data_IF_458696001795
#
_entry.id   IF_458696001795
#
_cell.length_a   1.000
_cell.length_b   1.000
_cell.length_c   1.000
_cell.angle_alpha   90.00
_cell.angle_beta   90.00
_cell.angle_gamma   90.00
#
_symmetry.space_group_name_H-M   'P 1'
#
loop_
_entity.id
_entity.type
_entity.pdbx_description
1 polymer ?
#
# COMPACT_ATOMS: atom_id res chain seq x y z
N UNK A 1 1.09 9.56 -24.87
CA UNK A 1 1.85 8.52 -25.75
C UNK A 1 1.81 7.29 -24.23
N UNK A 2 1.38 6.11 -24.59
CA UNK A 2 1.45 4.52 -24.54
C UNK A 2 2.70 4.06 -25.01
N UNK A 3 3.78 4.32 -24.03
CA UNK A 3 4.97 3.31 -24.88
C UNK A 3 5.21 1.45 -23.84
N UNK A 4 5.03 0.54 -23.97
CA UNK A 4 5.31 -0.69 -23.51
C UNK A 4 7.09 -0.72 -22.42
N UNK A 5 7.58 0.31 -22.86
CA UNK A 5 8.43 0.47 -21.80
C UNK A 5 8.72 0.51 -20.44
N UNK A 6 9.91 0.26 -20.15
CA UNK A 6 9.94 0.13 -18.11
C UNK A 6 9.67 1.69 -17.28
N UNK A 7 10.03 2.47 -18.10
CA UNK A 7 10.22 3.82 -17.42
C UNK A 7 8.98 4.62 -17.98
N UNK A 8 7.74 4.30 -18.51
CA UNK A 8 6.74 4.63 -18.92
C UNK A 8 5.74 4.89 -17.89
N UNK A 9 4.31 5.57 -18.22
CA UNK A 9 2.93 5.46 -17.64
C UNK A 9 2.71 4.15 -16.85
N UNK A 10 1.79 4.10 -16.14
CA UNK A 10 1.61 2.77 -15.32
C UNK A 10 2.83 1.98 -14.13
N UNK A 11 3.99 2.45 -14.90
CA UNK A 11 4.71 2.05 -13.52
C UNK A 11 5.53 2.72 -12.72
N UNK A 12 5.20 2.83 -11.45
CA UNK A 12 5.89 3.44 -10.52
C UNK A 12 7.31 2.76 -10.36
N UNK A 13 8.26 3.76 -10.03
CA UNK A 13 9.54 3.08 -9.52
C UNK A 13 9.75 3.66 -7.86
N UNK A 14 10.22 2.85 -7.23
CA UNK A 14 10.26 3.31 -5.93
C UNK A 14 11.45 4.09 -5.57
N UNK A 15 12.42 4.52 -6.61
CA UNK A 15 13.22 5.90 -5.87
C UNK A 15 12.38 6.97 -6.50
N UNK A 16 11.81 7.23 -7.45
CA UNK A 16 11.21 8.42 -8.02
C UNK A 16 10.27 9.32 -6.93
N UNK A 17 9.30 7.69 -6.24
CA UNK A 17 8.11 8.32 -5.15
C UNK A 17 8.64 8.89 -4.21
N UNK A 18 9.87 7.83 -3.89
CA UNK A 18 10.85 8.49 -2.65
C UNK A 18 11.35 10.05 -2.62
N UNK A 19 12.17 10.61 -4.22
CA UNK A 19 12.29 11.76 -4.06
C UNK A 19 11.57 12.29 -4.05
N UNK A 20 10.15 12.95 -4.52
CA UNK A 20 8.95 13.35 -4.44
C UNK A 20 8.79 13.35 -3.11
N UNK A 21 8.66 12.49 -2.60
CA UNK A 21 7.99 12.50 -0.82
C UNK A 21 8.80 13.52 -0.21
N UNK A 22 10.44 12.86 -0.05
CA UNK A 22 11.42 13.61 0.59
C UNK A 22 11.28 14.78 0.03
N UNK A 23 11.40 15.41 -1.26
CA UNK A 23 11.55 16.87 -1.99
C UNK A 23 10.19 17.26 -1.11
N UNK A 24 9.05 17.04 -1.05
CA UNK A 24 7.97 17.57 -0.19
C UNK A 24 8.08 17.80 1.00
N UNK A 25 8.49 16.53 1.72
CA UNK A 25 8.47 16.94 3.44
C UNK A 25 9.46 17.77 3.78
N UNK A 26 10.52 17.91 3.28
CA UNK A 26 11.99 18.90 3.64
C UNK A 26 11.82 20.36 3.34
N UNK A 27 10.49 20.39 2.84
CA UNK A 27 10.10 22.01 2.12
C UNK A 27 9.89 23.00 3.31
N UNK A 28 9.39 22.75 4.47
CA UNK A 28 9.01 23.58 5.55
C UNK A 28 7.56 24.29 5.35
N UNK A 29 7.30 23.91 3.48
CA UNK A 29 5.57 24.20 3.69
C UNK A 29 4.61 23.33 4.81
N UNK A 30 3.53 23.94 5.00
CA UNK A 30 2.82 22.73 5.61
C UNK A 30 1.63 21.72 5.02
N UNK A 31 1.48 22.25 3.78
CA UNK A 31 0.48 21.88 2.82
C UNK A 31 1.65 20.51 2.13
N UNK A 32 2.74 20.92 1.44
CA UNK A 32 3.14 20.14 1.13
C UNK A 32 4.03 19.18 1.87
N UNK A 33 4.02 19.40 3.14
CA UNK A 33 4.70 18.10 4.08
C UNK A 33 3.44 17.43 4.64
N UNK A 34 2.31 17.99 4.45
CA UNK A 34 1.16 17.09 4.48
C UNK A 34 0.91 15.73 3.35
N UNK A 35 0.87 17.03 2.05
CA UNK A 35 1.05 15.90 0.74
C UNK A 35 2.28 15.07 1.14
N UNK A 36 3.36 15.27 1.79
CA UNK A 36 4.26 14.13 1.61
C UNK A 36 3.68 12.88 2.45
N UNK A 37 3.36 13.48 3.31
CA UNK A 37 2.86 12.13 4.53
C UNK A 37 1.32 10.98 3.92
N UNK A 38 0.48 12.08 3.19
CA UNK A 38 -0.37 11.30 2.58
C UNK A 38 0.07 10.47 1.36
N UNK A 39 0.88 10.80 0.56
CA UNK A 39 1.84 10.07 -0.53
C UNK A 39 2.54 8.61 0.20
N UNK A 40 3.22 9.17 1.07
CA UNK A 40 4.19 7.86 2.11
C UNK A 40 3.21 7.25 2.34
N UNK A 41 1.80 7.23 3.22
CA UNK A 41 0.80 6.11 3.96
C UNK A 41 0.25 5.28 2.41
N UNK A 42 0.19 6.00 1.21
CA UNK A 42 -0.55 5.30 0.47
C UNK A 42 0.25 4.71 -0.17
N UNK A 43 1.44 4.98 -0.55
CA UNK A 43 2.56 4.12 -0.69
C UNK A 43 2.92 2.94 -0.35
N UNK A 44 3.26 3.17 1.71
CA UNK A 44 3.38 2.14 2.00
C UNK A 44 1.93 1.33 2.52
N UNK A 45 0.99 1.81 1.90
CA UNK A 45 -0.33 0.87 2.39
C UNK A 45 -0.41 -0.01 0.40
N UNK A 46 -0.06 0.43 -0.36
CA UNK A 46 -0.20 -0.40 -1.48
C UNK A 46 1.08 -1.36 -1.78
N UNK A 47 2.11 -0.63 -1.17
CA UNK A 47 3.22 -2.02 -1.33
C UNK A 47 2.94 -3.13 -0.32
N UNK A 48 2.70 -2.66 0.65
CA UNK A 48 2.06 -3.78 1.91
C UNK A 48 1.07 -4.65 1.44
N UNK A 49 0.09 -4.19 0.81
CA UNK A 49 -1.01 -5.23 0.24
C UNK A 49 -0.07 -5.96 -0.86
N UNK A 50 0.48 -5.43 -1.66
CA UNK A 50 1.00 -6.44 -2.47
C UNK A 50 1.98 -7.51 -1.89
N UNK A 51 2.95 -6.98 -0.78
CA UNK A 51 3.77 -8.05 -0.30
C UNK A 51 2.87 -9.26 0.56
N UNK A 52 1.49 -8.93 0.79
CA UNK A 52 0.80 -10.03 1.93
C UNK A 52 0.63 -11.26 0.94
N UNK A 53 -0.33 -10.44 -0.42
CA UNK A 53 -0.44 -11.68 -1.64
C UNK A 53 0.69 -12.46 -2.22
N UNK A 54 1.81 -11.94 -2.43
CA UNK A 54 2.83 -12.03 -3.21
C UNK A 54 3.95 -12.41 -2.59
N UNK A 55 4.08 -12.01 -1.32
CA UNK A 55 5.06 -12.16 -0.82
C UNK A 55 6.17 -12.06 -0.65
N UNK A 56 6.53 -10.98 -1.76
CA UNK A 56 7.60 -10.11 -2.31
C UNK A 56 7.63 -9.00 -2.80
N UNK A 57 8.58 -7.96 -2.58
CA UNK A 57 9.03 -6.66 -3.00
C UNK A 57 9.68 -6.46 -4.60
N UNK A 58 8.63 -5.71 -5.31
CA UNK A 58 9.05 -5.82 -6.82
C UNK A 58 9.93 -4.32 -7.25
N UNK A 59 10.50 -4.81 -7.81
CA UNK A 59 11.35 -3.81 -8.78
C UNK A 59 10.94 -1.96 -8.90
N UNK A 60 9.36 -2.60 -9.16
CA UNK A 60 8.44 -1.42 -9.52
C UNK A 60 7.25 -1.85 -9.78
N UNK A 61 6.02 -0.82 -9.56
CA UNK A 61 4.50 -1.20 -9.31
C UNK A 61 3.54 -0.91 -10.25
N UNK A 62 2.60 -1.42 -10.74
CA UNK A 62 1.87 -0.74 -11.61
C UNK A 62 0.68 0.02 -10.93
N UNK A 63 0.70 1.05 -10.92
CA UNK A 63 -0.45 1.93 -10.29
C UNK A 63 -1.31 2.96 -11.20
N UNK A 64 -1.68 2.26 -12.42
CA UNK A 64 -2.81 2.75 -13.71
C UNK A 64 -3.62 2.51 -12.46
N UNK A 65 -4.66 1.34 -12.00
CA UNK A 65 -5.23 1.57 -11.11
C UNK A 65 -4.74 0.94 -9.72
N UNK A 66 -5.18 1.93 -8.37
CA UNK A 66 -5.04 1.55 -7.18
C UNK A 66 -6.01 1.25 -6.66
N UNK A 67 -5.96 -0.42 -7.39
CA UNK A 67 -7.01 -1.30 -7.07
C UNK A 67 -6.21 -1.96 -6.51
N UNK A 68 -7.06 -3.29 -5.83
CA UNK A 68 -6.93 -4.33 -5.00
C UNK A 68 -5.43 -4.89 -5.18
N UNK A 69 -5.20 -4.91 -6.76
CA UNK A 69 -4.39 -6.09 -7.33
C UNK A 69 -3.53 -5.10 -7.67
N UNK A 70 -2.90 -4.38 -7.07
CA UNK A 70 -1.62 -3.06 -7.08
C UNK A 70 -0.52 -4.32 -7.14
N UNK A 71 0.13 -4.60 -8.32
CA UNK A 71 1.01 -5.71 -8.86
C UNK A 71 2.54 -5.25 -9.19
N UNK A 72 3.56 -6.30 -9.60
CA UNK A 72 4.28 -5.67 -9.96
C UNK A 72 4.24 -5.27 -11.31
N UNK A 73 4.76 -4.33 -11.50
CA UNK A 73 5.15 -3.46 -13.02
C UNK A 73 5.30 -4.45 -13.76
N UNK A 74 5.31 -4.12 -15.54
CA UNK A 74 5.28 -4.78 -16.49
C UNK A 74 6.24 -3.55 -17.28
N UNK A 75 6.51 -4.54 -18.50
CA UNK A 75 6.83 -4.10 -20.02
C UNK A 75 8.15 -4.16 -19.62
N UNK A 76 8.85 -3.54 -21.23
CA UNK A 76 10.31 -3.27 -21.86
C UNK A 76 11.32 -4.68 -21.45
N UNK A 77 12.71 -4.82 -21.50
CA UNK A 77 13.53 -5.68 -21.81
C UNK A 77 13.47 -6.93 -21.17
N UNK A 78 12.73 -7.23 -20.00
CA UNK A 78 12.87 -8.31 -18.93
C UNK A 78 11.61 -8.00 -18.09
N UNK A 79 11.42 -9.35 -17.58
CA UNK A 79 10.52 -9.34 -16.42
C UNK A 79 11.20 -9.20 -15.05
N UNK A 80 9.65 -8.64 -14.34
CA UNK A 80 9.87 -8.03 -13.49
C UNK A 80 10.39 -8.73 -11.98
N UNK A 81 11.78 -7.88 -11.69
CA UNK A 81 12.94 -8.60 -10.82
C UNK A 81 11.73 -8.44 -9.06
N UNK A 82 12.16 -9.44 -8.10
CA UNK A 82 11.65 -9.27 -6.89
C UNK A 82 13.22 -9.24 -5.55
N UNK A 83 12.60 -8.54 -4.40
CA UNK A 83 14.12 -8.77 -3.86
C UNK A 83 14.17 -7.16 -4.02
N UNK A 84 14.29 -6.55 -4.61
CA UNK A 84 14.66 -5.31 -4.81
C UNK A 84 15.36 -4.28 -3.73
N UNK A 85 16.81 -3.92 -4.45
CA UNK A 85 17.16 -3.13 -2.77
C UNK A 85 17.18 -1.84 -2.65
N UNK A 86 16.18 -1.13 -3.70
CA UNK A 86 15.82 0.42 -3.43
C UNK A 86 14.54 -0.27 -2.75
N UNK A 87 13.81 -0.94 -3.19
CA UNK A 87 12.53 -1.30 -2.79
C UNK A 87 11.82 -1.52 -1.65
N UNK A 88 12.98 -2.24 -0.96
CA UNK A 88 13.00 -2.63 0.36
C UNK A 88 13.65 -1.18 1.35
N UNK A 89 14.96 -0.16 0.97
CA UNK A 89 15.88 0.65 1.33
C UNK A 89 14.34 1.71 1.47
N UNK A 90 13.39 1.97 0.62
CA UNK A 90 12.29 3.34 0.57
C UNK A 90 11.56 3.05 1.76
N UNK A 91 11.40 1.81 1.34
CA UNK A 91 9.90 0.98 2.20
C UNK A 91 10.16 1.48 4.09
N UNK A 92 11.97 0.80 4.41
CA UNK A 92 12.00 0.98 5.85
C UNK A 92 12.86 2.50 5.87
N UNK A 93 12.63 3.39 4.90
CA UNK A 93 12.71 5.17 5.56
C UNK A 93 11.65 5.39 5.76
N UNK A 94 10.22 5.08 4.92
CA UNK A 94 9.37 5.92 5.03
C UNK A 94 8.35 5.15 6.34
N UNK A 95 8.67 3.97 6.36
CA UNK A 95 8.13 3.08 7.64
C UNK A 95 9.08 4.14 9.01
N UNK A 96 10.62 4.30 9.34
CA UNK A 96 10.77 4.83 10.29
C UNK A 96 10.42 6.53 10.36
N UNK A 97 10.06 7.01 9.12
CA UNK A 97 9.68 8.58 9.33
C UNK A 97 8.25 8.41 9.39
N UNK A 98 7.62 7.69 8.75
CA UNK A 98 6.07 8.04 9.30
C UNK A 98 5.20 6.74 9.76
N UNK A 99 5.92 5.29 10.02
CA UNK A 99 5.50 4.58 11.08
C UNK A 99 4.76 4.80 12.10
N UNK A 100 5.09 5.44 12.87
CA UNK A 100 3.87 6.26 14.12
C UNK A 100 2.68 6.73 13.66
N UNK A 101 2.40 7.25 12.07
CA UNK A 101 0.96 7.64 11.74
C UNK A 101 0.40 7.28 11.06
N UNK A 102 0.81 5.82 11.05
CA UNK A 102 -0.05 4.89 10.10
C UNK A 102 -0.64 3.84 11.37
N UNK A 103 -1.72 3.69 10.73
CA UNK A 103 -2.55 1.76 11.50
C UNK A 103 -2.22 0.81 10.45
N UNK A 104 -2.04 -0.29 10.55
CA UNK A 104 -2.77 -0.74 9.66
C UNK A 104 -3.92 -1.45 9.99
N UNK A 105 -4.67 -1.85 9.38
CA UNK A 105 -6.37 -1.77 9.02
C UNK A 105 -6.23 -3.19 9.42
N UNK A 106 -6.10 -4.15 10.72
CA UNK A 106 -6.20 -5.50 11.13
C UNK A 106 -8.04 -5.04 11.02
N UNK A 107 -8.39 -6.34 10.62
CA UNK A 107 -9.49 -6.45 10.37
C UNK A 107 -10.40 -6.25 11.50
N UNK A 108 -11.10 -5.17 11.52
CA UNK A 108 -12.29 -5.05 12.75
C UNK A 108 -13.38 -5.96 12.76
N UNK A 109 -12.67 -7.30 13.31
CA UNK A 109 -13.01 -8.77 13.34
C UNK A 109 -14.67 -8.33 14.15
N UNK A 110 -15.74 -7.51 14.28
CA UNK A 110 -16.65 -7.30 14.66
C UNK A 110 -17.38 -8.34 15.24
N UNK A 111 -17.09 -9.24 16.60
CA UNK A 111 -17.76 -9.83 16.97
C UNK A 111 -19.30 -9.80 17.19
N UNK A 112 -19.60 -8.53 17.62
CA UNK A 112 -21.07 -8.23 18.01
C UNK A 112 -22.02 -8.25 17.10
N UNK A 113 -21.76 -9.04 15.83
CA UNK A 113 -22.72 -9.40 14.77
C UNK A 113 -23.01 -10.92 14.92
N UNK A 114 -21.66 -11.70 15.63
CA UNK A 114 -22.24 -13.37 16.17
C UNK A 114 -22.88 -13.25 17.68
N UNK A 115 -22.79 -12.24 18.85
CA UNK A 115 -23.81 -11.85 19.63
C UNK A 115 -25.40 -11.74 19.67
N UNK A 116 -25.73 -10.76 17.78
CA UNK A 116 -27.01 -10.78 17.77
C UNK A 116 -27.68 -12.10 17.25
N UNK A 117 -26.90 -13.13 16.78
CA UNK A 117 -27.63 -14.58 15.77
C UNK A 117 -27.73 -15.06 16.89
N UNK A 118 -26.75 -14.98 17.94
CA UNK A 118 -27.19 -16.27 19.02
C UNK A 118 -28.21 -15.91 19.80
N UNK A 119 -28.18 -14.51 20.24
CA UNK A 119 -29.47 -14.10 20.92
C UNK A 119 -30.64 -14.61 20.42
N UNK A 120 -30.68 -14.08 18.85
CA UNK A 120 -32.00 -14.12 18.22
C UNK A 120 -32.65 -15.59 18.03
N UNK A 121 -31.53 -16.83 17.87
CA UNK A 121 -31.62 -18.18 17.98
C UNK A 121 -31.85 -18.62 19.32
N UNK A 122 -31.53 -18.67 20.40
CA UNK A 122 -31.83 -18.68 22.03
C UNK A 122 -33.66 -18.12 22.21
N UNK A 123 -33.85 -17.23 21.66
CA UNK A 123 -35.33 -16.19 22.01
C UNK A 123 -36.15 -17.16 21.52
N UNK A 124 -35.88 -17.93 19.88
CA UNK A 124 -36.82 -18.39 18.85
C UNK A 124 -36.98 -19.94 19.38
N UNK A 125 -35.88 -20.68 20.26
CA UNK A 125 -35.94 -22.25 21.13
C UNK A 125 -36.56 -21.62 22.17
N UNK A 126 -36.91 -20.79 23.01
CA UNK A 126 -36.95 -20.78 24.43
C UNK A 126 -38.63 -20.47 24.46
N UNK A 127 -39.44 -20.55 23.07
CA UNK A 127 -40.59 -20.46 23.14
C UNK A 127 -41.61 -21.39 23.11
N UNK A 128 -40.90 -23.22 22.22
CA UNK A 128 -41.59 -24.40 22.64
C UNK A 128 -41.69 -24.99 23.37
#
# INVERSE_FOLDING_TARGET
MKSEQQWDKENAWPPMVHMVIEGFRTTGDPVLMKAAEAMAAQWLSVTYKSFIRTHSMFEKYNVSAISEECSAGSGGEYEVQTGFGWTNGVILDLLDKYGQRMTSAAAIRTHWMFFVTVFFTLLVFSTN
#
